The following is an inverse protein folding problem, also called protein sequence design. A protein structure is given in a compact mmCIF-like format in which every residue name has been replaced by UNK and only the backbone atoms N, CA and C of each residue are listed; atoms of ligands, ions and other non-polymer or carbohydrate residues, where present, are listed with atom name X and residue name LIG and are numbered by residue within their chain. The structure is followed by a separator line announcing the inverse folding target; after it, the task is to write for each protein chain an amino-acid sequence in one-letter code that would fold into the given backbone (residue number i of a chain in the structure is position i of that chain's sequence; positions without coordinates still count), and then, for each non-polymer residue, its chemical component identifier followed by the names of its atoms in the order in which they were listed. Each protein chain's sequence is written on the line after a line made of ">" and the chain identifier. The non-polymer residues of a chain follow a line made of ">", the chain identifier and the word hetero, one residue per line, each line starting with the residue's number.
data_IF_381532241869
#
_entry.id   IF_381532241869
#
_cell.length_a   1.000
_cell.length_b   1.000
_cell.length_c   1.000
_cell.angle_alpha   90.00
_cell.angle_beta   90.00
_cell.angle_gamma   90.00
#
_symmetry.space_group_name_H-M   'P 1'
#
loop_
_entity.id
_entity.type
_entity.pdbx_description
1 polymer ?
#
# COMPACT_ATOMS: atom_id res chain seq x y z
N UNK A 1 46.84 14.99 -56.37
CA UNK A 1 46.04 14.71 -55.91
C UNK A 1 45.56 13.70 -54.59
N UNK A 2 44.90 15.21 -53.21
CA UNK A 2 45.31 14.75 -52.08
C UNK A 2 43.71 14.10 -51.91
N UNK A 3 43.49 13.33 -51.81
CA UNK A 3 42.01 12.54 -51.17
C UNK A 3 41.86 12.97 -49.53
N UNK A 4 41.41 13.71 -49.27
CA UNK A 4 40.91 14.20 -47.91
C UNK A 4 39.82 13.31 -47.13
N UNK A 5 39.81 12.39 -46.77
CA UNK A 5 38.81 11.34 -45.56
C UNK A 5 38.40 11.94 -44.66
N UNK A 6 36.84 12.40 -44.59
CA UNK A 6 36.49 12.88 -43.61
C UNK A 6 35.93 11.84 -42.40
N UNK A 7 36.93 12.14 -41.35
CA UNK A 7 36.12 10.96 -40.51
C UNK A 7 34.78 11.47 -39.75
N UNK A 8 33.59 10.99 -39.83
CA UNK A 8 32.49 10.93 -39.05
C UNK A 8 32.72 10.41 -37.62
N UNK A 9 33.07 11.46 -36.38
CA UNK A 9 32.51 11.10 -35.25
C UNK A 9 31.04 10.81 -34.78
N UNK A 10 30.45 9.48 -34.98
CA UNK A 10 29.14 9.41 -34.27
C UNK A 10 29.33 9.83 -32.77
N UNK A 11 29.10 10.91 -32.38
CA UNK A 11 28.50 10.52 -30.78
C UNK A 11 27.09 10.31 -30.20
N UNK A 12 27.22 9.10 -29.90
CA UNK A 12 26.51 8.12 -29.01
C UNK A 12 25.81 8.23 -28.12
N UNK A 13 24.97 9.57 -27.97
CA UNK A 13 24.41 9.84 -27.05
C UNK A 13 23.40 8.69 -25.81
N UNK A 14 23.96 8.25 -24.90
CA UNK A 14 23.19 7.32 -24.57
C UNK A 14 22.05 7.42 -23.40
N UNK A 15 20.56 7.76 -23.89
CA UNK A 15 19.94 8.35 -22.85
C UNK A 15 19.84 7.46 -21.55
N UNK A 16 19.87 8.05 -20.56
CA UNK A 16 19.72 7.46 -19.85
C UNK A 16 18.23 8.13 -18.96
N UNK A 17 18.22 6.61 -19.20
CA UNK A 17 16.78 5.51 -18.47
C UNK A 17 16.79 6.68 -17.16
N UNK A 18 16.11 7.43 -16.80
CA UNK A 18 16.26 7.79 -15.17
C UNK A 18 15.07 6.92 -14.79
N UNK A 19 15.54 6.04 -13.78
CA UNK A 19 14.87 5.74 -13.05
C UNK A 19 13.29 6.15 -12.20
N UNK A 20 12.11 5.87 -12.07
CA UNK A 20 11.35 7.00 -11.57
C UNK A 20 11.23 7.03 -10.02
N UNK A 21 11.37 7.92 -9.74
CA UNK A 21 11.36 8.53 -7.98
C UNK A 21 10.58 7.95 -7.14
N UNK A 22 10.32 7.13 -6.25
CA UNK A 22 10.03 6.87 -4.92
C UNK A 22 8.35 7.91 -5.21
N UNK A 23 7.00 7.34 -5.22
CA UNK A 23 6.30 8.17 -4.92
C UNK A 23 5.44 8.13 -3.39
N UNK A 24 5.55 9.06 -2.70
CA UNK A 24 5.44 9.20 -1.36
C UNK A 24 3.95 9.08 -1.03
N UNK A 25 2.96 8.16 -0.53
CA UNK A 25 2.07 7.93 -0.45
C UNK A 25 1.49 9.08 1.09
N UNK A 26 2.09 8.49 2.05
CA UNK A 26 2.03 8.92 3.49
C UNK A 26 3.89 9.22 4.42
N UNK A 27 4.01 9.97 5.03
CA UNK A 27 5.09 10.27 5.41
C UNK A 27 4.76 10.55 6.78
N UNK A 28 3.60 10.51 7.61
CA UNK A 28 3.05 11.07 8.61
C UNK A 28 3.43 12.26 8.78
N UNK A 29 3.96 13.43 7.85
CA UNK A 29 4.41 14.63 8.24
C UNK A 29 2.55 15.67 8.82
N UNK A 30 1.87 15.06 8.37
CA UNK A 30 0.66 15.35 9.13
C UNK A 30 0.22 14.36 10.41
N UNK A 31 -0.03 15.13 11.88
CA UNK A 31 -0.32 14.13 12.80
C UNK A 31 -1.59 14.01 12.83
N UNK A 32 -2.55 14.34 11.90
CA UNK A 32 -3.93 13.84 11.72
C UNK A 32 -3.96 12.64 10.56
N UNK A 33 -5.03 12.21 10.65
CA UNK A 33 -5.84 10.93 9.73
C UNK A 33 -5.24 11.24 8.18
N UNK A 34 -5.03 12.81 7.76
CA UNK A 34 -4.56 12.82 6.20
C UNK A 34 -2.98 12.50 5.64
N UNK A 35 -3.29 11.52 4.78
CA UNK A 35 -2.00 11.53 4.19
C UNK A 35 -1.37 12.26 3.56
N UNK A 36 -0.18 12.27 2.39
CA UNK A 36 0.59 13.14 1.86
C UNK A 36 -0.27 13.36 0.83
N UNK A 37 -0.51 12.11 -0.13
CA UNK A 37 -1.69 12.37 -1.30
C UNK A 37 -2.99 13.62 -1.10
N UNK A 38 -2.55 13.56 0.02
CA UNK A 38 -4.07 14.45 0.60
C UNK A 38 -5.18 13.78 0.91
N UNK A 39 -5.53 12.39 1.00
CA UNK A 39 -6.26 11.23 1.37
C UNK A 39 -6.55 11.10 2.87
N UNK A 40 -7.65 11.08 3.22
CA UNK A 40 -8.27 10.80 4.53
C UNK A 40 -7.73 8.78 5.20
N UNK A 41 -7.09 8.72 5.85
CA UNK A 41 -7.39 7.21 6.22
C UNK A 41 -8.37 6.90 7.01
N UNK A 42 -8.88 6.12 7.03
CA UNK A 42 -10.51 5.64 7.43
C UNK A 42 -10.19 3.92 8.55
N UNK A 43 -10.65 3.92 9.40
CA UNK A 43 -10.80 2.80 10.26
C UNK A 43 -12.16 1.63 9.33
N UNK A 44 -12.08 0.76 8.87
CA UNK A 44 -12.97 0.21 8.13
C UNK A 44 -12.72 -1.74 9.23
N UNK A 45 -13.82 -2.25 9.44
CA UNK A 45 -13.96 -3.33 10.00
C UNK A 45 -15.43 -4.61 9.89
N UNK A 46 -15.67 -5.40 9.65
CA UNK A 46 -16.91 -6.18 9.04
C UNK A 46 -18.07 -5.89 9.81
N UNK A 47 -18.17 -4.89 10.54
CA UNK A 47 -19.19 -4.26 11.14
C UNK A 47 -20.60 -3.61 9.84
N UNK A 48 -19.69 -3.39 9.01
CA UNK A 48 -20.64 -2.90 7.43
C UNK A 48 -21.53 -4.31 7.28
N UNK A 49 -20.98 -5.64 7.53
CA UNK A 49 -21.79 -6.73 7.12
C UNK A 49 -22.17 -7.25 8.18
N UNK A 50 -22.45 -7.04 9.15
CA UNK A 50 -23.10 -7.73 10.06
C UNK A 50 -21.89 -8.25 11.42
N UNK A 51 -20.93 -8.42 10.81
CA UNK A 51 -19.82 -8.75 11.59
C UNK A 51 -19.16 -7.57 13.43
N UNK A 52 -18.28 -8.39 14.04
CA UNK A 52 -18.51 -8.17 15.47
C UNK A 52 -17.03 -7.13 15.16
N UNK A 53 -16.08 -7.42 14.66
CA UNK A 53 -14.26 -6.79 14.88
C UNK A 53 -14.61 -5.55 15.01
N UNK A 54 -13.77 -5.30 15.88
CA UNK A 54 -13.51 -3.74 16.61
C UNK A 54 -11.88 -2.78 16.07
N UNK A 55 -11.79 -1.78 15.26
CA UNK A 55 -10.74 -1.47 15.21
C UNK A 55 -11.07 0.21 15.67
N UNK A 56 -9.56 0.50 16.12
CA UNK A 56 -9.49 2.31 15.92
C UNK A 56 -8.35 2.59 15.07
N UNK A 57 -8.30 3.35 14.66
CA UNK A 57 -6.96 4.56 13.69
C UNK A 57 -7.10 5.92 14.63
N UNK A 58 -5.43 6.00 14.99
CA UNK A 58 -4.87 6.93 15.47
C UNK A 58 -3.45 7.28 14.96
N UNK A 59 -3.64 8.46 15.01
CA UNK A 59 -1.70 9.05 15.25
C UNK A 59 -1.29 8.78 16.33
N UNK A 60 -0.27 7.83 16.65
CA UNK A 60 0.43 7.50 17.89
C UNK A 60 2.91 8.13 16.98
N UNK A 61 2.77 7.98 18.22
CA UNK A 61 4.50 7.81 18.21
C UNK A 61 4.84 6.69 18.86
N UNK A 62 5.77 6.06 18.75
CA UNK A 62 6.35 4.69 18.71
C UNK A 62 7.70 5.01 18.43
N UNK A 63 8.84 4.69 19.87
CA UNK A 63 9.68 4.32 19.75
C UNK A 63 10.46 5.87 18.76
N UNK A 64 10.13 7.10 19.22
CA UNK A 64 10.22 8.33 18.85
C UNK A 64 9.87 9.07 17.54
N UNK A 65 9.48 7.79 16.88
CA UNK A 65 8.62 7.91 15.53
C UNK A 65 6.95 8.09 15.31
N UNK A 66 6.74 8.90 14.49
CA UNK A 66 5.73 9.19 14.52
C UNK A 66 5.02 7.92 13.30
N UNK A 67 3.59 7.74 13.38
CA UNK A 67 3.06 6.93 13.16
C UNK A 67 1.53 6.95 12.66
N UNK A 68 0.53 6.04 12.22
CA UNK A 68 -1.00 5.92 12.38
C UNK A 68 -1.10 4.62 12.20
N UNK A 69 -1.27 4.49 13.86
CA UNK A 69 -1.28 3.44 14.69
C UNK A 69 -3.43 2.60 14.14
N UNK A 70 -3.33 1.70 13.99
CA UNK A 70 -4.22 0.54 13.64
C UNK A 70 -4.04 -0.38 15.17
N UNK A 71 -5.27 0.05 15.97
CA UNK A 71 -5.57 -1.27 17.22
C UNK A 71 -7.03 -1.65 17.03
N UNK A 72 -7.25 -2.61 17.89
CA UNK A 72 -8.22 -3.46 18.01
C UNK A 72 -8.36 -5.24 17.80
N UNK A 73 -9.70 -5.61 17.53
CA UNK A 73 -9.33 -7.53 17.84
C UNK A 73 -10.17 -7.81 16.26
N UNK A 74 -9.59 -8.97 15.73
CA UNK A 74 -10.53 -9.28 14.73
C UNK A 74 -11.36 -10.37 15.00
N UNK A 75 -12.86 -10.39 15.10
CA UNK A 75 -13.85 -11.99 15.83
C UNK A 75 -13.73 -12.27 14.31
N UNK A 76 -13.93 -13.33 14.38
CA UNK A 76 -15.23 -14.35 13.60
C UNK A 76 -16.52 -14.85 13.51
N UNK A 77 -17.07 -13.94 15.03
CA UNK A 77 -18.47 -14.42 14.95
C UNK A 77 -19.28 -13.28 13.95
N UNK A 78 -20.30 -14.51 13.30
CA UNK A 78 -21.20 -13.60 12.64
C UNK A 78 -20.77 -13.33 11.17
N UNK A 79 -20.05 -14.40 10.69
CA UNK A 79 -19.03 -14.42 9.23
C UNK A 79 -18.43 -13.28 9.16
N UNK A 80 -17.88 -12.30 10.24
CA UNK A 80 -17.19 -11.04 9.83
C UNK A 80 -15.51 -11.25 10.18
N UNK A 81 -14.39 -11.30 10.03
CA UNK A 81 -13.13 -11.00 10.37
C UNK A 81 -12.31 -10.73 9.81
N UNK A 82 -12.19 -9.33 9.78
CA UNK A 82 -11.58 -8.09 9.39
C UNK A 82 -11.29 -6.73 10.48
N UNK A 83 -10.17 -5.90 10.03
CA UNK A 83 -10.29 -4.84 10.92
C UNK A 83 -9.08 -4.52 9.84
N UNK A 84 -9.66 -3.02 8.94
CA UNK A 84 -8.49 -2.85 7.93
C UNK A 84 -8.36 -1.07 8.53
N UNK A 85 -6.93 -0.27 8.03
CA UNK A 85 -7.05 0.86 7.98
C UNK A 85 -7.19 0.93 6.08
N UNK A 86 -7.94 2.21 5.76
CA UNK A 86 -7.99 2.31 4.47
C UNK A 86 -7.64 3.69 3.73
N UNK A 87 -6.66 3.53 2.71
CA UNK A 87 -6.74 4.88 2.26
C UNK A 87 -7.27 4.45 0.42
N UNK A 88 -7.96 5.83 0.19
CA UNK A 88 -7.87 6.46 -1.31
C UNK A 88 -6.81 7.17 -1.94
N UNK A 89 -6.17 6.56 -2.89
CA UNK A 89 -4.97 6.82 -3.58
C UNK A 89 -5.21 7.79 -4.44
N UNK A 90 -5.86 7.89 -5.30
CA UNK A 90 -6.57 9.29 -6.20
C UNK A 90 -8.00 9.81 -5.82
N UNK A 91 -7.98 11.06 -5.51
CA UNK A 91 -9.23 12.21 -5.58
C UNK A 91 -9.81 12.06 -6.51
N UNK A 92 -8.86 11.94 -7.84
CA UNK A 92 -9.74 12.70 -8.99
C UNK A 92 -9.57 11.55 -10.30
N UNK A 93 -9.67 10.34 -9.55
CA UNK A 93 -9.75 9.27 -10.50
C UNK A 93 -8.71 8.11 -10.11
N UNK A 94 -8.56 6.89 -11.11
CA UNK A 94 -7.49 5.91 -10.75
C UNK A 94 -6.05 6.28 -11.31
N UNK A 95 -5.15 6.01 -10.08
CA UNK A 95 -3.71 6.24 -10.24
C UNK A 95 -3.15 5.04 -11.36
N UNK A 96 -2.52 5.92 -12.14
CA UNK A 96 -1.46 4.71 -12.77
C UNK A 96 -0.15 4.93 -12.19
N UNK A 97 -0.03 3.49 -11.55
CA UNK A 97 1.62 2.91 -11.09
C UNK A 97 2.47 2.37 -12.10
N UNK A 98 2.19 2.06 -13.43
CA UNK A 98 3.02 0.95 -14.06
C UNK A 98 4.32 1.54 -14.34
N UNK A 99 4.81 2.95 -14.01
CA UNK A 99 6.53 3.26 -12.94
C UNK A 99 6.82 2.73 -12.32
N UNK A 100 6.04 2.08 -11.01
CA UNK A 100 6.94 1.30 -10.25
C UNK A 100 6.44 -0.16 -10.30
N UNK A 101 7.58 -0.72 -9.23
CA UNK A 101 7.52 -2.18 -9.33
C UNK A 101 6.57 -2.77 -7.69
N UNK A 102 6.40 -1.88 -7.10
CA UNK A 102 5.38 -2.48 -6.13
C UNK A 102 4.98 -1.40 -4.56
N UNK A 103 4.74 -1.60 -3.51
CA UNK A 103 4.33 -1.00 -1.96
C UNK A 103 5.81 -1.26 -1.41
N UNK A 104 6.17 -0.01 -0.99
CA UNK A 104 6.85 -0.22 0.29
C UNK A 104 6.30 0.65 1.37
N UNK A 105 6.62 0.04 2.48
CA UNK A 105 5.92 -0.09 3.60
C UNK A 105 7.06 0.22 4.83
N UNK A 106 7.10 1.02 5.48
CA UNK A 106 7.61 1.02 7.31
C UNK A 106 6.40 0.85 8.17
N UNK A 107 6.77 -0.17 9.28
CA UNK A 107 5.59 -0.49 10.08
C UNK A 107 6.52 -1.01 11.10
N UNK A 108 5.66 -1.05 12.65
CA UNK A 108 6.14 -1.46 13.69
C UNK A 108 4.35 -2.17 13.64
N UNK A 109 5.21 -4.07 14.22
CA UNK A 109 3.81 -4.41 14.90
C UNK A 109 4.29 -5.00 16.02
N UNK A 110 3.11 -6.25 15.76
CA UNK A 110 2.50 -7.29 16.92
C UNK A 110 3.27 -8.56 17.37
N UNK A 111 4.29 -8.69 15.90
CA UNK A 111 4.22 -10.51 15.10
C UNK A 111 3.19 -10.62 14.37
N UNK A 112 2.24 -10.22 14.30
CA UNK A 112 1.08 -10.43 13.63
C UNK A 112 1.95 -10.61 11.94
N UNK A 113 0.58 -11.58 11.36
CA UNK A 113 0.78 -11.80 9.61
C UNK A 113 -0.83 -10.67 9.53
N UNK A 114 -0.22 -9.53 8.29
CA UNK A 114 -1.43 -8.89 8.23
C UNK A 114 -1.09 -8.72 6.46
N UNK A 115 -2.20 -8.13 5.77
CA UNK A 115 -2.39 -7.59 4.52
C UNK A 115 -2.23 -6.52 4.01
N UNK A 116 -1.78 -6.33 2.52
CA UNK A 116 -2.09 -5.07 2.06
C UNK A 116 -3.29 -5.73 0.99
N UNK A 117 -4.13 -5.14 1.40
CA UNK A 117 -4.79 -4.66 -0.35
C UNK A 117 -5.19 -3.75 -1.41
N UNK A 118 -5.03 -4.21 -2.33
CA UNK A 118 -5.27 -3.42 -3.55
C UNK A 118 -6.63 -3.07 -4.22
N UNK A 119 -7.15 -2.09 -4.35
CA UNK A 119 -8.25 -2.09 -5.13
C UNK A 119 -8.25 -1.27 -6.30
N UNK A 120 -8.69 -1.65 -7.41
CA UNK A 120 -8.41 -1.00 -9.25
C UNK A 120 -10.30 -0.53 -9.18
N UNK A 121 -10.12 -0.05 -10.33
CA UNK A 121 -11.19 0.77 -10.95
C UNK A 121 -12.17 -0.89 -11.27
N UNK A 122 -11.51 -2.02 -11.30
CA UNK A 122 -12.16 -3.26 -11.70
C UNK A 122 -12.70 -3.64 -10.47
N UNK A 123 -12.41 -3.60 -9.37
CA UNK A 123 -12.64 -4.29 -7.81
C UNK A 123 -14.06 -3.36 -8.01
N UNK A 124 -15.30 -4.08 -8.07
CA UNK A 124 -16.73 -3.71 -8.21
C UNK A 124 -16.97 -4.02 -6.75
N UNK A 125 -17.16 -4.75 -6.44
CA UNK A 125 -17.46 -5.40 -5.13
C UNK A 125 -17.19 -5.18 -4.13
N UNK A 126 -17.36 -4.83 -2.88
CA UNK A 126 -16.62 -4.74 -1.47
C UNK A 126 -15.90 -5.62 -1.37
N UNK A 127 -15.90 -7.11 -1.60
CA UNK A 127 -14.94 -8.40 -1.29
C UNK A 127 -14.10 -8.42 -1.92
N UNK A 128 -13.68 -8.04 -3.46
CA UNK A 128 -12.76 -8.26 -4.37
C UNK A 128 -11.67 -7.20 -3.98
N UNK A 129 -10.54 -7.91 -3.96
CA UNK A 129 -8.93 -6.87 -3.77
C UNK A 129 -8.02 -7.86 -4.34
N UNK A 130 -6.96 -7.34 -4.50
CA UNK A 130 -5.29 -8.15 -4.84
C UNK A 130 -4.84 -7.93 -3.95
N UNK A 131 -4.16 -9.20 -2.81
CA UNK A 131 -4.01 -9.31 -1.75
C UNK A 131 -2.35 -9.71 -1.63
N UNK A 132 -1.57 -8.84 -0.75
CA UNK A 132 -0.35 -9.65 -0.17
C UNK A 132 -0.35 -9.33 1.37
N UNK A 133 0.28 -11.26 1.26
CA UNK A 133 0.56 -10.97 3.62
C UNK A 133 1.40 -10.69 3.54
N UNK A 134 1.91 -10.00 4.72
CA UNK A 134 2.98 -9.37 5.50
C UNK A 134 3.42 -9.74 6.40
N UNK A 135 4.33 -10.06 7.58
CA UNK A 135 4.90 -10.01 8.85
C UNK A 135 5.19 -8.82 9.81
N UNK A 136 4.84 -8.53 10.59
CA UNK A 136 4.73 -7.17 11.09
C UNK A 136 5.52 -7.41 12.56
N UNK A 137 6.63 -7.55 12.31
CA UNK A 137 7.48 -7.51 13.61
C UNK A 137 7.28 -6.66 14.99
N UNK A 138 7.85 -6.71 16.35
CA UNK A 138 8.21 -5.72 16.69
C UNK A 138 9.28 -4.79 16.06
N UNK A 139 9.35 -4.06 16.61
CA UNK A 139 10.65 -2.79 16.22
C UNK A 139 10.12 -2.73 14.58
N UNK A 140 10.66 -1.31 13.95
CA UNK A 140 11.03 -0.76 12.64
C UNK A 140 11.17 -1.23 11.87
N UNK A 141 10.40 -1.69 10.62
CA UNK A 141 10.41 -2.66 9.43
C UNK A 141 10.33 -2.29 8.26
N UNK A 142 11.23 -1.98 7.67
CA UNK A 142 10.85 -1.39 5.63
C UNK A 142 10.43 -2.74 4.78
N UNK A 143 9.43 -2.85 4.29
CA UNK A 143 9.11 -3.89 3.55
C UNK A 143 8.46 -3.54 2.24
N UNK A 144 9.38 -4.22 1.12
CA UNK A 144 8.83 -4.10 0.03
C UNK A 144 7.60 -5.18 -0.42
N UNK A 145 6.61 -5.23 -1.33
CA UNK A 145 5.68 -5.93 -1.57
C UNK A 145 5.74 -5.35 -3.08
N UNK A 146 6.12 -6.81 -4.02
CA UNK A 146 6.28 -6.38 -5.36
C UNK A 146 4.88 -6.55 -5.80
N UNK A 147 4.34 -5.72 -6.59
CA UNK A 147 3.10 -5.87 -7.70
C UNK A 147 2.75 -7.59 -7.81
N UNK A 148 3.77 -8.27 -8.25
CA UNK A 148 3.62 -9.82 -8.77
C UNK A 148 3.37 -10.59 -7.65
N UNK A 149 3.75 -10.01 -6.38
CA UNK A 149 3.22 -10.62 -4.83
C UNK A 149 1.90 -10.44 -5.10
N UNK A 150 0.61 -10.14 -5.41
CA UNK A 150 -0.57 -9.45 -4.86
C UNK A 150 -1.15 -10.08 -6.25
N UNK A 151 -1.94 -11.80 -5.33
CA UNK A 151 -2.93 -12.41 -5.87
C UNK A 151 -4.59 -11.88 -5.91
N UNK A 152 -5.06 -11.75 -6.69
CA UNK A 152 -6.32 -11.93 -7.10
C UNK A 152 -7.13 -12.40 -5.96
N UNK A 153 -8.27 -11.85 -5.44
CA UNK A 153 -9.16 -12.50 -4.38
C UNK A 153 -10.78 -12.03 -4.95
N UNK A 154 -11.50 -13.34 -5.19
CA UNK A 154 -12.66 -13.23 -5.97
C UNK A 154 -13.28 -12.27 -6.99
N UNK A 155 -11.95 -11.86 -7.52
CA UNK A 155 -12.14 -11.27 -8.90
C UNK A 155 -11.57 -12.06 -10.19
N UNK A 156 -11.78 -12.09 -11.31
CA UNK A 156 -10.98 -12.83 -12.09
C UNK A 156 -10.71 -12.29 -13.02
N UNK A 157 -9.60 -11.42 -12.71
CA UNK A 157 -8.48 -10.28 -13.61
C UNK A 157 -7.37 -9.90 -12.81
N UNK A 158 -6.20 -10.17 -13.94
CA UNK A 158 -5.00 -9.67 -13.16
C UNK A 158 -5.22 -7.98 -12.26
N UNK A 159 -4.61 -8.01 -11.63
CA UNK A 159 -4.64 -6.38 -11.17
C UNK A 159 -4.10 -5.63 -12.49
N UNK A 160 -4.79 -4.46 -12.49
CA UNK A 160 -4.68 -3.43 -13.83
C UNK A 160 -3.59 -2.16 -12.66
N UNK A 161 -2.27 -2.31 -13.42
CA UNK A 161 -1.56 -0.59 -12.47
C UNK A 161 -2.03 0.57 -12.75
N UNK A 162 -2.42 0.48 -14.23
CA UNK A 162 -3.05 2.07 -14.67
C UNK A 162 -4.45 2.44 -14.28
N UNK A 163 -4.90 1.27 -13.57
CA UNK A 163 -6.43 1.35 -12.45
C UNK A 163 -6.47 1.67 -10.81
N UNK A 164 -5.57 1.59 -10.11
CA UNK A 164 -5.25 1.41 -8.89
C UNK A 164 -5.91 2.67 -8.38
N UNK A 165 -7.45 2.82 -7.49
CA UNK A 165 -7.79 3.49 -6.69
C UNK A 165 -7.68 3.33 -5.12
N UNK A 166 -7.05 2.28 -4.15
CA UNK A 166 -7.52 1.97 -3.02
C UNK A 166 -6.30 1.46 -2.38
N UNK A 167 -6.04 1.20 -1.08
CA UNK A 167 -4.68 0.53 -0.52
C UNK A 167 -5.65 0.48 0.76
N UNK A 168 -5.57 -1.06 1.77
CA UNK A 168 -5.67 -1.02 2.79
C UNK A 168 -5.01 -2.16 3.56
N UNK A 169 -4.32 -1.39 4.69
CA UNK A 169 -3.09 -2.21 5.70
C UNK A 169 -4.44 -3.46 6.60
N UNK A 170 -4.62 -4.23 6.45
CA UNK A 170 -5.66 -5.33 7.18
C UNK A 170 -5.58 -6.50 8.05
N UNK A 171 -5.76 -6.53 9.08
CA UNK A 171 -5.89 -7.74 9.82
C UNK A 171 -7.17 -8.46 9.00
N UNK A 172 -7.05 -9.93 9.00
CA UNK A 172 -7.77 -10.83 8.30
C UNK A 172 -7.73 -12.31 8.62
N UNK A 173 -9.21 -13.01 8.44
CA UNK A 173 -9.10 -14.34 8.26
C UNK A 173 -8.75 -15.21 9.79
N UNK A 174 -8.97 -14.54 10.61
CA UNK A 174 -8.50 -15.41 11.75
C UNK A 174 -8.86 -14.15 12.94
N UNK A 175 -9.06 -14.87 14.02
CA UNK A 175 -9.15 -14.01 15.75
C UNK A 175 -7.96 -13.53 15.64
N UNK A 176 -7.59 -12.49 16.41
CA UNK A 176 -6.49 -11.78 16.77
C UNK A 176 -6.61 -10.47 17.11
N UNK A 177 -5.55 -9.77 18.08
CA UNK A 177 -5.21 -8.53 18.46
C UNK A 177 -4.37 -7.97 16.91
N UNK A 178 -4.96 -6.87 17.11
CA UNK A 178 -4.71 -5.99 15.93
C UNK A 178 -3.45 -4.49 16.71
N UNK A 179 -1.85 -4.55 16.39
CA UNK A 179 -1.42 -3.54 16.73
C UNK A 179 -0.48 -3.32 15.71
N UNK A 180 -0.77 -2.72 14.69
CA UNK A 180 0.29 -2.20 13.76
C UNK A 180 -0.33 -0.42 13.30
N UNK A 181 1.21 -0.28 13.52
CA UNK A 181 1.81 1.42 13.22
C UNK A 181 3.03 1.46 12.05
N UNK A 182 2.04 2.54 10.97
CA UNK A 182 2.98 2.92 9.58
C UNK A 182 3.16 4.30 9.72
N UNK A 183 4.73 4.15 9.68
CA UNK A 183 5.36 5.47 9.61
C UNK A 183 5.68 6.22 8.43
N UNK A 184 5.51 4.81 6.58
CA UNK A 184 5.53 5.62 5.52
C UNK A 184 4.79 4.70 4.96
N UNK A 185 4.47 5.34 3.74
CA UNK A 185 3.90 4.14 2.88
C UNK A 185 4.42 4.68 1.25
N UNK A 186 4.82 4.00 0.25
CA UNK A 186 5.37 4.93 -0.77
C UNK A 186 5.36 3.94 -1.77
N UNK A 187 5.42 4.17 -3.11
CA UNK A 187 5.58 3.14 -4.12
C UNK A 187 7.12 3.34 -5.02
N UNK A 188 7.45 2.33 -4.93
CA UNK A 188 8.81 2.43 -5.08
C UNK A 188 9.44 1.78 -6.77
N UNK A 189 10.51 1.73 -7.65
CA UNK A 189 10.99 1.91 -8.94
C UNK A 189 11.16 0.21 -9.07
#
# INVERSE_FOLDING_TARGET
>A
MARRILLLLALGGSARVMAAEPLVLDDRRDPGPRAANGATWRAVTDTVMGGVSRARLESAIVESRPCLRLTGEVSLENDGGFAQASLDLDQRGPLDVRAYAGVEIEVYGNGGTYNLHLRTADTRIVWQSYRASFQAPPGWHTLRLPFAAFQPHRIDRPLDLSKLRRLGLVAIGREMRVDLCLARLSLYP
#
